data_IF_619639296964
#
_entry.id   IF_619639296964
#
_cell.length_a   1.000
_cell.length_b   1.000
_cell.length_c   1.000
_cell.angle_alpha   90.00
_cell.angle_beta   90.00
_cell.angle_gamma   90.00
#
_symmetry.space_group_name_H-M   'P 1'
#
loop_
_entity.id
_entity.type
_entity.pdbx_description
1 polymer ?
#
# COMPACT_ATOMS: atom_id res chain seq x y z
N UNK A 1 -14.49 7.44 13.51
CA UNK A 1 -14.78 6.15 12.65
C UNK A 1 -15.13 5.61 13.54
N UNK A 2 -16.36 5.12 14.10
CA UNK A 2 -16.55 3.79 15.29
C UNK A 2 -15.65 2.88 15.45
N UNK A 3 -15.01 2.08 16.20
CA UNK A 3 -14.74 0.94 16.60
C UNK A 3 -16.07 -0.21 16.29
N UNK A 4 -16.99 0.48 16.04
CA UNK A 4 -18.08 -0.44 15.81
C UNK A 4 -18.46 -0.74 15.03
N UNK A 5 -17.99 0.16 13.29
CA UNK A 5 -17.94 -0.66 12.07
C UNK A 5 -17.07 -1.62 12.07
N UNK A 6 -16.01 -1.21 12.44
CA UNK A 6 -15.22 -3.05 12.28
C UNK A 6 -15.42 -4.18 13.40
N UNK A 7 -16.13 -3.94 14.54
CA UNK A 7 -16.85 -4.50 15.22
C UNK A 7 -17.76 -5.70 14.77
N UNK A 8 -18.83 -4.58 14.28
CA UNK A 8 -19.83 -5.47 13.73
C UNK A 8 -19.22 -6.43 12.29
N UNK A 9 -18.36 -5.81 11.57
CA UNK A 9 -17.83 -6.50 10.45
C UNK A 9 -17.14 -8.32 10.99
N UNK A 10 -16.24 -8.23 12.10
CA UNK A 10 -15.89 -8.83 13.27
C UNK A 10 -16.64 -10.02 13.62
N UNK A 11 -17.99 -9.60 14.05
CA UNK A 11 -18.90 -10.36 14.53
C UNK A 11 -19.74 -11.00 13.61
N UNK A 12 -19.84 -10.50 12.18
CA UNK A 12 -20.39 -11.45 10.82
C UNK A 12 -19.66 -12.67 10.92
N UNK A 13 -18.41 -12.41 11.08
CA UNK A 13 -17.08 -13.13 10.51
C UNK A 13 -17.20 -14.17 11.16
N UNK A 14 -17.37 -13.68 12.65
CA UNK A 14 -17.19 -14.65 13.68
C UNK A 14 -18.67 -15.90 13.54
N UNK A 15 -19.69 -15.23 12.99
CA UNK A 15 -20.71 -16.19 12.71
C UNK A 15 -20.73 -17.17 11.58
N UNK A 16 -20.57 -16.54 10.56
CA UNK A 16 -20.26 -16.97 9.27
C UNK A 16 -19.12 -18.10 9.06
N UNK A 17 -18.03 -18.15 10.24
CA UNK A 17 -16.82 -19.19 10.20
C UNK A 17 -16.93 -19.85 11.49
N UNK A 18 -17.90 -19.69 12.57
CA UNK A 18 -17.92 -20.64 13.47
C UNK A 18 -16.77 -20.05 14.70
N UNK A 19 -16.53 -18.92 14.43
CA UNK A 19 -15.20 -18.28 15.32
C UNK A 19 -15.52 -18.29 16.36
N UNK A 20 -14.94 -19.16 17.64
CA UNK A 20 -15.36 -19.04 19.67
C UNK A 20 -14.47 -17.83 19.87
N UNK A 21 -14.87 -17.04 20.70
CA UNK A 21 -14.28 -15.89 21.27
C UNK A 21 -12.71 -16.55 22.54
N UNK A 22 -12.49 -17.78 22.78
CA UNK A 22 -11.34 -18.24 23.33
C UNK A 22 -10.50 -18.30 22.33
N UNK A 23 -10.71 -19.02 21.17
CA UNK A 23 -9.61 -18.69 19.81
C UNK A 23 -9.15 -17.70 19.99
N UNK A 24 -9.92 -16.52 19.57
CA UNK A 24 -10.17 -15.03 19.27
C UNK A 24 -9.16 -14.49 20.26
N UNK A 25 -9.02 -15.28 21.43
CA UNK A 25 -7.93 -14.34 22.66
C UNK A 25 -6.59 -14.91 22.56
N UNK A 26 -6.31 -15.89 21.72
CA UNK A 26 -5.05 -16.67 21.20
C UNK A 26 -4.63 -15.71 20.14
N UNK A 27 -5.71 -15.86 18.92
CA UNK A 27 -4.93 -15.23 17.82
C UNK A 27 -4.95 -13.45 18.13
N UNK A 28 -5.62 -13.21 19.03
CA UNK A 28 -5.29 -11.33 18.94
C UNK A 28 -3.60 -11.00 19.95
N UNK A 29 -3.00 -12.26 20.57
CA UNK A 29 -1.91 -12.31 21.13
C UNK A 29 -1.18 -12.76 19.51
N UNK A 30 -1.16 -14.00 18.94
CA UNK A 30 -0.71 -14.07 17.61
C UNK A 30 -0.58 -12.95 16.80
N UNK A 31 -1.71 -11.82 16.76
CA UNK A 31 -1.62 -11.07 15.52
C UNK A 31 -1.15 -9.76 16.36
N UNK A 32 -1.08 -9.90 17.86
CA UNK A 32 0.18 -8.31 18.59
C UNK A 32 1.56 -8.78 18.72
N UNK A 33 1.30 -10.10 18.66
CA UNK A 33 3.19 -10.28 18.75
C UNK A 33 3.89 -10.19 17.21
N UNK A 34 3.24 -10.64 16.13
CA UNK A 34 3.58 -10.35 14.51
C UNK A 34 3.61 -9.10 14.24
N UNK A 35 2.96 -8.04 14.98
CA UNK A 35 3.49 -6.64 15.07
C UNK A 35 4.08 -6.07 15.72
N UNK A 36 4.72 -6.56 16.59
CA UNK A 36 5.44 -6.17 17.58
C UNK A 36 6.74 -5.60 16.93
N UNK A 37 7.48 -4.48 17.18
CA UNK A 37 8.68 -4.29 16.53
C UNK A 37 9.96 -4.88 16.27
N UNK A 38 10.02 -5.91 17.47
CA UNK A 38 11.21 -7.33 17.05
C UNK A 38 10.65 -7.66 15.54
N UNK A 39 9.12 -8.49 15.81
CA UNK A 39 8.71 -9.68 14.68
C UNK A 39 9.26 -8.49 13.36
N UNK A 40 8.61 -6.80 13.19
CA UNK A 40 8.30 -6.17 12.09
C UNK A 40 10.25 -5.90 11.51
N UNK A 41 11.02 -5.90 12.30
CA UNK A 41 12.65 -5.72 12.03
C UNK A 41 13.39 -7.21 11.57
N UNK A 42 13.11 -8.12 12.66
CA UNK A 42 13.29 -9.06 12.10
C UNK A 42 12.35 -9.84 10.87
N UNK A 43 11.53 -9.54 9.90
CA UNK A 43 10.69 -9.96 9.19
C UNK A 43 9.92 -11.36 9.52
N UNK A 44 9.70 -11.44 10.58
CA UNK A 44 8.90 -12.71 11.26
C UNK A 44 7.39 -12.45 11.25
N UNK A 45 6.88 -11.91 10.85
CA UNK A 45 5.80 -10.88 10.52
C UNK A 45 4.29 -11.73 10.22
N UNK A 46 5.10 -12.96 9.62
CA UNK A 46 3.70 -14.03 8.89
C UNK A 46 2.77 -14.43 9.83
N UNK A 47 1.42 -14.13 9.04
CA UNK A 47 0.39 -14.78 9.63
C UNK A 47 -0.02 -15.25 8.60
N UNK A 48 -1.23 -16.81 9.23
CA UNK A 48 -1.93 -17.57 8.18
C UNK A 48 -3.43 -16.26 8.10
N UNK A 49 -3.80 -15.08 7.33
CA UNK A 49 -4.90 -14.82 7.20
C UNK A 49 -6.16 -15.05 6.82
N UNK A 50 -5.79 -16.99 6.21
CA UNK A 50 -6.90 -17.89 5.72
C UNK A 50 -7.36 -17.90 6.97
N UNK A 51 -6.90 -17.86 8.03
CA UNK A 51 -7.52 -18.61 8.88
C UNK A 51 -7.98 -17.33 9.77
N UNK A 52 -10.04 -17.34 10.12
CA UNK A 52 -10.80 -16.40 9.99
C UNK A 52 -10.31 -16.01 11.84
N UNK A 53 -9.82 -16.81 12.30
CA UNK A 53 -9.76 -16.25 13.83
C UNK A 53 -8.48 -14.80 13.70
N UNK A 54 -7.57 -15.17 13.09
CA UNK A 54 -6.69 -14.28 12.70
C UNK A 54 -6.98 -12.83 12.14
N UNK A 55 -8.10 -12.98 10.92
CA UNK A 55 -8.84 -11.77 10.76
C UNK A 55 -9.43 -10.94 11.44
N UNK A 56 -10.28 -11.59 12.50
CA UNK A 56 -11.37 -11.31 13.06
C UNK A 56 -10.20 -9.96 14.25
N UNK A 57 -9.36 -11.50 14.86
CA UNK A 57 -8.19 -10.14 15.74
C UNK A 57 -7.59 -8.77 14.88
N UNK A 58 -7.08 -8.84 14.08
CA UNK A 58 -6.44 -8.13 13.20
C UNK A 58 -7.65 -6.84 12.86
N UNK A 59 -8.75 -7.48 12.30
CA UNK A 59 -9.70 -6.42 12.45
C UNK A 59 -10.27 -5.06 13.35
N UNK A 60 -10.54 -6.28 14.78
CA UNK A 60 -10.86 -5.73 15.96
C UNK A 60 -9.55 -4.72 16.24
N UNK A 61 -7.84 -5.07 16.30
CA UNK A 61 -6.66 -4.52 16.84
C UNK A 61 -6.26 -3.42 15.70
N UNK A 62 -6.84 -3.41 14.54
CA UNK A 62 -5.53 -2.61 13.72
C UNK A 62 -6.59 -2.07 12.86
N UNK A 63 -7.57 -2.07 12.73
CA UNK A 63 -8.52 -1.94 10.99
C UNK A 63 -8.97 0.02 11.48
N UNK A 64 -9.28 0.15 12.68
CA UNK A 64 -9.47 1.46 12.70
C UNK A 64 -8.76 2.74 12.68
N UNK A 65 -7.28 2.09 13.57
CA UNK A 65 -6.20 3.02 13.48
C UNK A 65 -5.67 3.33 12.00
N UNK A 66 -5.36 2.09 11.57
CA UNK A 66 -5.46 2.14 9.93
C UNK A 66 -6.20 3.15 8.98
N UNK A 67 -7.27 2.87 9.30
CA UNK A 67 -8.30 3.53 8.22
C UNK A 67 -8.33 5.60 9.07
N UNK A 68 -8.05 5.48 10.21
CA UNK A 68 -7.74 6.76 10.92
C UNK A 68 -6.64 7.68 10.45
N UNK A 69 -5.59 6.59 9.93
CA UNK A 69 -4.72 7.38 9.26
C UNK A 69 -4.86 7.85 7.82
N UNK A 70 -5.38 6.80 7.26
CA UNK A 70 -5.17 7.21 5.97
C UNK A 70 -6.44 8.30 5.80
N UNK A 71 -7.40 8.48 6.26
CA UNK A 71 -8.57 9.18 6.55
C UNK A 71 -7.83 10.56 6.78
N UNK A 72 -6.84 10.88 8.01
CA UNK A 72 -6.37 12.09 7.92
C UNK A 72 -5.24 12.40 7.06
N UNK A 73 -4.20 11.72 6.48
CA UNK A 73 -3.01 12.10 5.90
C UNK A 73 -3.77 12.32 4.36
N UNK A 74 -4.51 11.62 3.60
CA UNK A 74 -5.01 11.60 2.89
C UNK A 74 -5.87 12.79 2.63
N UNK A 75 -6.76 12.89 3.49
CA UNK A 75 -7.68 14.30 3.99
C UNK A 75 -6.40 15.86 3.67
N UNK A 76 -5.40 15.72 4.41
CA UNK A 76 -4.32 16.51 3.92
C UNK A 76 -3.52 16.76 2.86
N UNK A 77 -3.42 15.62 2.10
CA UNK A 77 -2.60 15.26 0.60
C UNK A 77 -3.53 16.13 -0.03
N UNK A 78 -4.93 16.01 0.31
CA UNK A 78 -6.49 16.56 -0.77
C UNK A 78 -6.22 18.25 -0.36
N UNK A 79 -6.18 19.11 0.54
CA UNK A 79 -6.09 20.02 1.48
C UNK A 79 -4.80 21.01 0.40
N UNK A 80 -4.17 20.08 0.01
CA UNK A 80 -2.82 20.22 -0.66
C UNK A 80 -3.05 20.66 -2.47
N UNK A 81 -3.03 21.43 -2.89
CA UNK A 81 -3.50 22.34 -4.32
C UNK A 81 -3.03 21.12 -5.63
N UNK A 82 -1.47 20.48 -5.76
CA UNK A 82 -1.62 19.87 -7.07
C UNK A 82 -2.70 18.57 -6.70
N UNK A 83 -2.89 18.35 -5.45
CA UNK A 83 -3.38 16.65 -6.01
C UNK A 83 -5.13 17.04 -6.13
N UNK A 84 -5.59 17.88 -5.70
CA UNK A 84 -7.07 17.72 -5.34
C UNK A 84 -6.80 18.32 -6.68
N UNK A 85 -6.18 19.09 -7.43
CA UNK A 85 -6.58 19.72 -8.61
C UNK A 85 -6.41 18.50 -9.41
N UNK A 86 -5.33 17.67 -9.81
CA UNK A 86 -5.12 16.25 -10.45
C UNK A 86 -6.39 15.50 -10.29
N UNK A 87 -7.19 15.31 -9.22
CA UNK A 87 -8.05 14.19 -9.34
C UNK A 87 -9.51 14.77 -9.46
N UNK A 88 -9.42 16.46 -9.78
CA UNK A 88 -10.74 16.85 -9.55
C UNK A 88 -10.76 16.93 -11.53
N UNK A 89 -9.92 17.01 -12.10
CA UNK A 89 -10.33 16.50 -13.56
C UNK A 89 -10.91 15.10 -13.94
N UNK A 90 -10.38 14.39 -12.99
CA UNK A 90 -11.19 13.02 -13.53
C UNK A 90 -12.31 12.51 -13.32
N UNK A 91 -12.68 12.00 -14.31
CA UNK A 91 -14.33 11.55 -14.31
C UNK A 91 -14.39 10.19 -13.20
N UNK A 92 -13.50 9.31 -13.83
CA UNK A 92 -13.64 7.85 -13.39
C UNK A 92 -12.07 7.45 -12.35
N UNK A 93 -12.13 8.11 -11.14
CA UNK A 93 -11.16 7.79 -10.07
C UNK A 93 -11.43 5.71 -10.18
N UNK A 94 -9.73 5.26 -10.23
CA UNK A 94 -9.13 3.79 -9.87
C UNK A 94 -8.40 4.26 -8.98
N UNK A 95 -8.69 3.19 -7.68
CA UNK A 95 -7.37 3.22 -6.70
C UNK A 95 -7.47 1.88 -6.42
N UNK A 96 -6.11 1.97 -6.22
CA UNK A 96 -5.61 0.64 -5.96
C UNK A 96 -4.51 0.63 -4.60
N UNK A 97 -4.88 -0.40 -3.89
CA UNK A 97 -3.98 -0.16 -2.62
C UNK A 97 -2.59 -1.86 -2.48
N UNK A 98 -1.87 -1.43 -1.73
CA UNK A 98 -0.49 -2.63 -1.97
C UNK A 98 -0.24 -2.60 -0.71
N UNK A 99 -0.81 -4.22 -0.26
CA UNK A 99 -0.85 -4.59 0.88
C UNK A 99 -1.53 -4.17 2.28
N UNK A 100 -3.03 -3.81 1.44
CA UNK A 100 -4.59 -3.15 2.12
C UNK A 100 -5.15 -3.71 2.60
N UNK A 101 -4.57 -5.36 2.78
CA UNK A 101 -5.50 -6.57 4.16
C UNK A 101 -6.91 -6.47 3.51
N UNK A 102 -7.52 -6.67 4.18
CA UNK A 102 -9.02 -6.51 4.22
C UNK A 102 -9.79 -5.35 3.55
N UNK A 103 -8.68 -4.35 3.55
CA UNK A 103 -9.47 -3.33 2.70
C UNK A 103 -9.53 -2.17 3.73
N UNK A 104 -8.62 -1.90 4.60
CA UNK A 104 -9.47 -0.63 5.25
C UNK A 104 -8.97 0.42 5.17
N UNK A 105 -8.23 0.90 4.51
CA UNK A 105 -7.04 2.34 3.18
C UNK A 105 -8.43 2.39 2.17
N UNK A 106 -9.04 1.77 1.75
CA UNK A 106 -10.18 1.98 1.21
C UNK A 106 -11.23 3.12 1.89
N UNK A 107 -11.46 2.46 3.01
CA UNK A 107 -12.38 3.08 4.37
C UNK A 107 -11.83 4.60 4.27
N UNK A 108 -11.00 4.32 4.99
CA UNK A 108 -9.84 5.73 4.97
C UNK A 108 -10.00 7.05 3.85
N UNK A 109 -10.06 5.92 2.62
CA UNK A 109 -9.59 7.00 1.29
C UNK A 109 -10.93 7.47 0.81
N UNK A 110 -12.24 6.83 1.40
CA UNK A 110 -13.70 7.28 0.79
C UNK A 110 -13.99 8.25 1.97
N UNK A 111 -13.71 8.28 3.06
CA UNK A 111 -13.91 9.16 4.17
C UNK A 111 -13.54 10.72 3.78
N UNK A 112 -12.32 10.48 3.21
CA UNK A 112 -11.25 11.61 3.07
C UNK A 112 -11.86 12.45 1.87
N UNK A 113 -12.02 11.35 0.52
CA UNK A 113 -13.25 11.97 -0.85
C UNK A 113 -14.29 12.60 -0.34
N UNK A 114 -14.97 11.84 0.29
CA UNK A 114 -16.20 12.45 0.44
C UNK A 114 -16.66 13.47 1.38
N UNK A 115 -15.40 14.06 2.09
CA UNK A 115 -15.25 15.61 2.61
C UNK A 115 -15.71 16.47 1.11
N UNK A 116 -15.09 16.25 0.37
CA UNK A 116 -15.31 16.89 -0.97
C UNK A 116 -16.44 16.85 -1.90
N UNK A 117 -17.70 17.58 -2.04
CA UNK A 117 -18.47 17.24 -3.03
C UNK A 117 -17.92 17.03 -4.12
N UNK A 118 -16.89 17.66 -4.83
CA UNK A 118 -16.17 17.76 -6.38
C UNK A 118 -16.33 15.88 -6.55
N UNK A 119 -15.85 15.18 -5.44
CA UNK A 119 -15.75 13.56 -5.49
C UNK A 119 -16.41 12.50 -5.60
N UNK A 120 -17.80 13.19 -5.63
CA UNK A 120 -19.24 12.91 -5.39
C UNK A 120 -19.32 11.82 -6.70
N UNK A 121 -19.46 10.13 -6.41
CA UNK A 121 -19.70 9.48 -7.68
C UNK A 121 -18.35 9.06 -8.31
N UNK A 122 -17.77 9.89 -8.09
CA UNK A 122 -16.32 9.92 -9.50
C UNK A 122 -15.05 8.32 -9.10
N UNK A 123 -15.61 7.62 -7.89
CA UNK A 123 -14.93 6.32 -7.83
C UNK A 123 -15.06 5.72 -8.61
N UNK A 124 -15.48 4.81 -9.49
CA UNK A 124 -15.42 3.80 -10.15
C UNK A 124 -14.75 2.40 -10.04
N UNK A 125 -13.67 2.32 -9.31
CA UNK A 125 -12.63 1.01 -9.40
C UNK A 125 -12.25 0.70 -8.00
N UNK A 126 -11.91 0.26 -6.75
CA UNK A 126 -10.83 0.20 -5.95
C UNK A 126 -10.56 -1.25 -6.08
N UNK A 127 -9.20 -1.33 -6.01
CA UNK A 127 -8.69 -3.10 -5.61
C UNK A 127 -7.52 -3.19 -5.00
N UNK A 128 -7.97 -4.18 -4.42
CA UNK A 128 -6.52 -4.40 -2.72
C UNK A 128 -5.73 -5.87 -3.87
N UNK A 129 -4.60 -5.51 -3.54
CA UNK A 129 -3.66 -6.31 -3.87
C UNK A 129 -2.66 -6.56 -2.82
N UNK A 130 -3.01 -8.06 -2.20
CA UNK A 130 -2.57 -8.81 -0.80
C UNK A 130 -1.78 -10.00 -1.40
N UNK A 131 -0.79 -10.59 -0.68
CA UNK A 131 -0.23 -11.10 -0.52
C UNK A 131 -1.45 -12.64 0.01
N UNK A 132 -2.30 -12.44 1.18
CA UNK A 132 -3.74 -13.60 1.51
C UNK A 132 -4.94 -12.98 0.89
N UNK A 133 -5.24 -14.09 0.11
CA UNK A 133 -6.03 -13.81 -0.46
C UNK A 133 -7.37 -14.49 0.56
N UNK A 134 -7.47 -14.90 2.17
CA UNK A 134 -7.85 -14.78 2.97
C UNK A 134 -9.07 -13.78 3.60
N UNK A 135 -8.33 -12.39 3.27
CA UNK A 135 -8.85 -11.40 2.91
C UNK A 135 -10.19 -10.80 2.53
N UNK A 136 -10.37 -11.41 1.45
CA UNK A 136 -11.70 -11.78 0.54
C UNK A 136 -12.92 -11.82 1.32
N UNK A 137 -13.37 -11.98 2.28
CA UNK A 137 -14.62 -12.14 2.99
C UNK A 137 -14.94 -10.95 3.67
N UNK A 138 -13.64 -10.16 4.63
CA UNK A 138 -13.51 -8.98 5.62
C UNK A 138 -13.92 -8.37 4.55
N UNK A 139 -12.89 -7.97 3.37
CA UNK A 139 -13.25 -6.98 2.14
C UNK A 139 -14.79 -7.16 1.63
N UNK A 140 -15.44 -7.91 1.34
CA UNK A 140 -16.75 -8.59 0.57
C UNK A 140 -17.65 -7.50 1.93
N UNK A 141 -17.23 -7.88 3.24
CA UNK A 141 -17.87 -7.01 4.29
C UNK A 141 -17.61 -5.59 4.05
N UNK A 142 -16.53 -4.93 3.76
CA UNK A 142 -16.11 -3.96 4.05
C UNK A 142 -17.05 -2.98 2.94
N UNK A 143 -16.68 -3.43 1.68
CA UNK A 143 -17.22 -3.14 0.61
C UNK A 143 -19.00 -3.12 0.21
N UNK A 144 -19.68 -4.05 0.81
CA UNK A 144 -20.95 -4.06 0.85
C UNK A 144 -21.20 -2.71 2.21
N UNK A 145 -20.68 -2.83 3.10
CA UNK A 145 -21.24 -1.56 3.92
C UNK A 145 -21.02 -0.42 3.71
N UNK A 146 -19.62 -0.27 2.62
CA UNK A 146 -19.47 1.13 2.20
C UNK A 146 -20.65 1.58 1.04
N UNK A 147 -21.29 0.31 0.10
CA UNK A 147 -22.31 0.78 -0.87
C UNK A 147 -23.42 0.95 -0.30
N UNK A 148 -23.70 0.48 0.64
CA UNK A 148 -25.03 0.94 1.83
C UNK A 148 -25.09 2.41 2.62
N UNK A 149 -23.86 3.01 2.39
CA UNK A 149 -24.06 4.17 3.18
C UNK A 149 -23.72 3.94 4.99
N UNK A 150 -23.08 2.73 5.18
CA UNK A 150 -23.22 2.47 7.03
C UNK A 150 -21.77 2.46 7.37
N UNK A 151 -21.42 3.35 6.21
CA UNK A 151 -19.80 4.02 6.76
C UNK A 151 -20.08 5.75 7.28
N UNK A 152 -19.53 6.04 8.39
CA UNK A 152 -19.91 7.05 9.12
C UNK A 152 -18.89 8.29 8.48
N UNK A 153 -20.06 9.40 7.38
CA UNK A 153 -19.20 10.39 7.02
C UNK A 153 -18.91 10.03 5.52
N UNK A 154 -19.84 8.87 5.07
CA UNK A 154 -19.71 8.70 2.88
C UNK A 154 -21.03 8.38 3.61
N UNK A 155 -21.78 9.65 2.77
CA UNK A 155 -22.95 9.07 2.40
C UNK A 155 -23.51 8.15 1.23
N UNK A 156 -24.78 7.18 1.11
CA UNK A 156 -24.99 6.63 0.71
C UNK A 156 -25.48 6.53 -0.64
N UNK A 157 -25.20 7.69 -1.45
CA UNK A 157 -25.07 8.40 -3.09
C UNK A 157 -23.56 8.55 -3.37
N UNK A 158 -22.64 8.30 -2.45
CA UNK A 158 -21.75 8.58 -2.62
C UNK A 158 -20.78 7.59 -3.24
N UNK A 159 -21.29 6.51 -3.75
CA UNK A 159 -20.95 5.52 -4.56
C UNK A 159 -22.27 5.23 -5.59
N UNK A 160 -21.98 5.75 -7.15
CA UNK A 160 -22.27 4.96 -8.14
C UNK A 160 -22.41 3.46 -8.10
N UNK A 161 -23.64 2.86 -7.41
CA UNK A 161 -23.63 1.13 -7.57
C UNK A 161 -23.16 0.58 -9.03
N UNK A 162 -23.84 1.10 -9.96
CA UNK A 162 -24.41 0.81 -11.22
C UNK A 162 -22.78 0.46 -11.98
N UNK A 163 -21.90 1.39 -11.95
CA UNK A 163 -20.48 1.43 -12.39
C UNK A 163 -19.21 0.72 -11.72
N UNK A 164 -19.60 0.94 -10.00
CA UNK A 164 -18.78 0.93 -9.60
C UNK A 164 -18.37 -0.83 -8.93
N UNK A 165 -16.60 -1.10 -9.26
CA UNK A 165 -16.19 -2.14 -9.19
C UNK A 165 -15.13 -2.28 -7.84
N UNK A 166 -15.01 -3.37 -7.25
CA UNK A 166 -14.24 -3.76 -6.24
C UNK A 166 -13.52 -5.06 -5.83
N UNK A 167 -12.55 -5.16 -6.32
CA UNK A 167 -11.59 -6.35 -6.70
C UNK A 167 -10.74 -6.43 -5.06
N UNK A 168 -10.27 -7.87 -4.94
CA UNK A 168 -8.61 -8.54 -4.27
C UNK A 168 -8.48 -9.50 -4.61
N UNK A 169 -7.20 -9.56 -4.90
CA UNK A 169 -6.60 -10.23 -5.63
C UNK A 169 -4.98 -10.96 -4.95
N UNK A 170 -5.01 -12.06 -4.79
CA UNK A 170 -3.95 -12.43 -3.92
C UNK A 170 -3.00 -12.45 -4.99
N UNK A 171 -1.75 -11.67 -4.42
CA UNK A 171 -0.28 -11.58 -5.38
C UNK A 171 0.34 -11.32 -4.47
N UNK A 172 1.93 -11.92 -5.03
CA UNK A 172 3.15 -12.06 -3.98
C UNK A 172 3.72 -10.47 -4.87
N UNK A 173 3.40 -9.15 -4.29
CA UNK A 173 3.68 -8.24 -4.34
C UNK A 173 5.74 -8.29 -4.80
N UNK A 174 6.23 -9.32 -4.32
CA UNK A 174 7.95 -9.09 -4.22
C UNK A 174 8.26 -9.93 -5.14
N UNK A 175 7.53 -10.61 -5.86
CA UNK A 175 7.95 -11.07 -7.15
C UNK A 175 7.70 -10.71 -8.81
N UNK A 176 7.94 -10.78 -9.88
CA UNK A 176 7.74 -10.47 -10.87
C UNK A 176 6.40 -10.20 -11.16
N UNK A 177 6.08 -8.97 -11.62
CA UNK A 177 4.58 -8.82 -11.39
C UNK A 177 3.82 -9.43 -12.67
N UNK A 178 2.87 -9.99 -12.78
CA UNK A 178 1.75 -10.52 -13.68
C UNK A 178 0.76 -9.33 -14.25
N UNK A 179 1.16 -9.53 -15.83
CA UNK A 179 0.63 -8.05 -16.91
C UNK A 179 -0.55 -7.79 -16.16
N UNK A 180 -1.58 -8.79 -15.53
CA UNK A 180 -2.44 -8.17 -15.11
C UNK A 180 -2.27 -7.40 -13.92
N UNK A 181 -1.41 -7.86 -12.99
CA UNK A 181 -1.59 -6.49 -11.97
C UNK A 181 -0.56 -4.99 -12.36
N UNK A 182 0.43 -5.37 -13.25
CA UNK A 182 0.95 -4.20 -14.03
C UNK A 182 -0.01 -3.15 -14.65
N UNK A 183 -0.82 -3.86 -15.01
CA UNK A 183 -2.54 -2.92 -15.50
C UNK A 183 -3.28 -2.51 -14.60
N UNK A 184 -3.21 -3.39 -13.28
CA UNK A 184 -3.58 -2.91 -12.15
C UNK A 184 -3.08 -1.77 -11.73
N UNK A 185 -2.38 -1.46 -11.53
CA UNK A 185 -1.28 -0.68 -10.84
C UNK A 185 -0.88 0.70 -11.92
N UNK A 186 -0.89 0.33 -13.15
CA UNK A 186 -0.80 1.46 -14.21
C UNK A 186 -1.93 2.25 -14.05
N UNK A 187 -3.23 1.50 -14.16
CA UNK A 187 -4.44 2.24 -14.48
C UNK A 187 -4.97 3.27 -13.40
N UNK A 188 -4.14 3.11 -11.81
CA UNK A 188 -4.95 3.73 -10.72
C UNK A 188 -4.39 5.18 -11.00
N UNK A 189 -5.40 5.85 -10.36
CA UNK A 189 -5.24 7.51 -10.23
C UNK A 189 -4.96 7.31 -8.69
N UNK A 190 -5.11 6.61 -7.86
CA UNK A 190 -4.49 6.81 -6.26
C UNK A 190 -3.99 5.55 -5.92
N UNK A 191 -2.92 5.71 -5.52
CA UNK A 191 -2.07 3.98 -5.04
C UNK A 191 -1.50 4.30 -3.64
N UNK A 192 -1.95 3.26 -2.84
CA UNK A 192 -1.85 3.41 -1.47
C UNK A 192 -1.33 2.49 -0.68
N UNK A 193 -0.21 2.53 -0.19
CA UNK A 193 0.71 1.66 0.89
C UNK A 193 1.33 1.77 2.34
N UNK A 194 0.23 1.21 3.01
CA UNK A 194 -0.13 1.44 4.45
C UNK A 194 0.19 -0.02 4.66
N UNK A 195 1.57 0.28 6.06
CA UNK A 195 2.06 -0.24 6.52
C UNK A 195 2.76 -2.06 5.87
N UNK A 196 2.74 -1.18 4.37
CA UNK A 196 3.34 -2.02 3.56
C UNK A 196 4.89 -2.61 3.33
N UNK A 197 5.75 -2.12 3.34
CA UNK A 197 7.04 -2.31 3.33
C UNK A 197 7.59 -2.46 4.79
N UNK A 198 7.32 -2.08 6.14
CA UNK A 198 7.83 -2.68 6.97
C UNK A 198 7.40 -4.11 7.20
N UNK A 199 6.34 -4.57 6.71
CA UNK A 199 5.58 -6.18 6.59
C UNK A 199 6.94 -6.88 6.21
N UNK A 200 7.79 -6.23 4.75
CA UNK A 200 8.26 -6.48 4.07
C UNK A 200 10.08 -7.02 4.26
N UNK A 201 10.60 -5.44 5.01
CA UNK A 201 11.57 -4.50 4.75
C UNK A 201 13.00 -5.63 5.22
N UNK A 202 12.82 -6.86 6.04
CA UNK A 202 13.30 -7.99 6.25
C UNK A 202 14.01 -9.02 5.00
N UNK A 203 13.57 -8.26 4.07
CA UNK A 203 13.64 -9.02 2.57
C UNK A 203 14.44 -7.46 1.78
N UNK A 204 15.79 -8.22 1.12
CA UNK A 204 16.25 -6.84 0.32
C UNK A 204 15.13 -6.78 -1.35
N UNK A 205 14.83 -7.67 -0.99
CA UNK A 205 14.07 -7.68 -2.05
C UNK A 205 12.65 -6.53 -2.54
N UNK A 206 12.79 -6.27 -1.41
CA UNK A 206 11.38 -5.12 -1.06
C UNK A 206 12.06 -3.81 -1.93
N UNK A 207 12.65 -3.37 -1.68
CA UNK A 207 13.57 -2.41 -2.48
C UNK A 207 13.43 -2.42 -3.97
N UNK A 208 13.66 -3.19 -4.61
CA UNK A 208 13.58 -3.58 -5.84
C UNK A 208 11.96 -3.64 -6.70
N UNK A 209 11.24 -4.30 -5.68
CA UNK A 209 9.79 -4.17 -6.04
C UNK A 209 8.80 -2.92 -5.55
N UNK A 210 9.49 -2.31 -4.67
CA UNK A 210 8.85 -0.77 -4.79
C UNK A 210 9.42 -0.13 -6.04
N UNK A 211 10.69 -0.22 -6.43
CA UNK A 211 11.11 0.34 -7.63
C UNK A 211 10.22 -0.33 -8.53
N UNK A 212 9.87 -1.20 -8.91
CA UNK A 212 9.05 -1.74 -9.86
C UNK A 212 8.03 -1.38 -10.09
N UNK A 213 7.59 -1.35 -8.97
CA UNK A 213 5.76 -0.95 -8.64
C UNK A 213 6.10 0.47 -9.05
N UNK A 214 6.57 1.41 -8.05
CA UNK A 214 7.24 2.90 -8.43
C UNK A 214 7.25 3.14 -10.47
N UNK A 215 7.88 2.46 -11.09
CA UNK A 215 7.63 2.25 -12.84
C UNK A 215 6.25 2.35 -12.97
N UNK A 216 5.25 1.21 -13.05
CA UNK A 216 4.35 1.27 -13.88
C UNK A 216 3.34 2.10 -12.84
N UNK A 217 3.44 2.69 -11.64
CA UNK A 217 2.76 4.26 -10.98
C UNK A 217 2.88 5.09 -12.75
N UNK A 218 0.77 5.25 -13.16
CA UNK A 218 0.95 6.24 -14.30
C UNK A 218 1.63 7.39 -13.54
N UNK A 219 1.62 8.32 -14.83
CA UNK A 219 1.79 10.05 -14.86
C UNK A 219 0.53 10.40 -14.21
N UNK A 220 0.69 11.68 -12.92
CA UNK A 220 -0.30 12.26 -12.55
C UNK A 220 -0.83 11.24 -11.39
N UNK A 221 -0.64 10.29 -10.85
CA UNK A 221 -1.31 9.65 -10.47
C UNK A 221 -0.88 9.65 -8.54
N UNK A 222 -1.53 9.76 -7.72
CA UNK A 222 -0.97 10.66 -6.57
C UNK A 222 -1.05 8.95 -5.59
N UNK A 223 -0.34 8.61 -4.86
CA UNK A 223 0.54 7.68 -3.61
C UNK A 223 0.21 8.40 -2.46
N UNK A 224 -0.07 7.25 -1.71
CA UNK A 224 0.24 7.80 -0.32
C UNK A 224 0.94 6.74 0.52
N UNK A 225 2.07 7.23 0.84
CA UNK A 225 2.81 6.00 1.56
C UNK A 225 2.48 6.67 3.41
N UNK A 226 2.46 5.15 4.22
CA UNK A 226 2.47 5.51 5.47
C UNK A 226 2.71 3.68 5.97
N UNK A 227 3.93 4.08 6.66
CA UNK A 227 4.63 3.18 7.39
C UNK A 227 5.29 3.09 8.70
N UNK A 228 5.86 2.43 9.52
CA UNK A 228 6.52 2.19 10.84
C UNK A 228 7.21 3.45 10.54
N UNK A 229 7.84 3.92 11.77
CA UNK A 229 9.43 4.63 11.59
C UNK A 229 10.27 4.10 11.89
N UNK A 230 10.93 3.54 10.83
CA UNK A 230 12.74 2.97 10.49
C UNK A 230 13.47 3.64 9.80
N UNK A 231 14.48 3.62 10.21
CA UNK A 231 15.68 4.14 9.51
C UNK A 231 16.19 3.39 8.22
N UNK A 232 15.85 2.19 8.18
CA UNK A 232 15.83 1.35 6.78
C UNK A 232 14.81 1.41 5.90
N UNK A 233 13.95 2.29 6.28
CA UNK A 233 12.98 2.20 5.14
C UNK A 233 13.06 3.68 4.74
N UNK A 234 13.18 4.88 5.39
CA UNK A 234 12.79 5.97 4.91
C UNK A 234 14.18 6.44 3.73
N UNK A 235 15.09 6.00 3.83
CA UNK A 235 16.99 6.00 3.30
C UNK A 235 16.16 5.85 1.92
N UNK A 236 15.88 4.23 1.72
CA UNK A 236 15.52 3.58 0.33
C UNK A 236 14.34 4.19 -0.36
N UNK A 237 13.36 4.44 0.61
CA UNK A 237 12.24 4.90 0.04
C UNK A 237 12.26 5.92 -0.57
N UNK A 238 13.18 7.07 -0.12
CA UNK A 238 13.23 8.62 -0.82
C UNK A 238 14.05 8.14 -2.07
N UNK A 239 14.94 7.46 -1.67
CA UNK A 239 15.97 7.19 -3.54
C UNK A 239 14.86 6.41 -4.35
N UNK A 240 14.25 5.44 -4.47
CA UNK A 240 12.92 4.67 -5.56
C UNK A 240 12.42 6.32 -5.60
N UNK A 241 11.78 7.36 -4.68
CA UNK A 241 10.95 8.19 -5.21
C UNK A 241 11.83 9.01 -6.37
N UNK A 242 12.55 9.04 -6.21
CA UNK A 242 14.09 9.53 -6.57
C UNK A 242 13.75 9.05 -7.85
N UNK A 243 13.78 8.02 -8.32
CA UNK A 243 14.56 7.23 -9.23
C UNK A 243 12.84 7.05 -10.14
N UNK A 244 11.58 7.26 -9.44
CA UNK A 244 10.75 6.87 -10.06
C UNK A 244 9.87 8.16 -10.69
N UNK A 245 10.66 9.15 -10.54
CA UNK A 245 9.75 10.39 -10.62
C UNK A 245 8.92 11.22 -10.05
N UNK A 246 8.59 10.74 -8.64
CA UNK A 246 7.59 10.86 -8.12
C UNK A 246 7.99 12.46 -6.87
N UNK A 247 6.71 13.57 -7.27
CA UNK A 247 7.38 14.57 -6.27
C UNK A 247 6.86 14.71 -5.22
N UNK A 248 7.46 15.11 -4.22
CA UNK A 248 7.11 14.74 -2.49
C UNK A 248 5.85 16.14 -2.58
N UNK A 249 4.29 15.80 -2.10
CA UNK A 249 3.87 16.99 -1.76
C UNK A 249 3.15 16.74 -0.36
N UNK A 250 3.11 15.64 0.20
CA UNK A 250 2.97 15.64 1.68
C UNK A 250 4.46 15.18 2.54
N UNK A 251 4.98 15.51 3.45
CA UNK A 251 6.23 15.18 4.01
C UNK A 251 7.02 14.81 3.34
N UNK A 252 8.83 14.07 4.00
CA UNK A 252 8.23 13.37 5.17
C UNK A 252 7.94 13.36 6.27
N UNK A 253 6.91 12.86 7.20
CA UNK A 253 6.23 13.38 8.54
C UNK A 253 6.69 12.02 9.17
N UNK A 254 6.97 12.43 10.06
CA UNK A 254 7.70 11.56 11.33
C UNK A 254 6.57 11.68 12.39
N UNK A 255 5.84 11.04 13.01
CA UNK A 255 5.15 10.96 14.19
C UNK A 255 4.18 10.24 15.20
N UNK A 256 3.63 10.30 15.76
CA UNK A 256 2.87 9.52 16.43
C UNK A 256 1.34 9.99 16.17
N UNK A 257 1.04 9.22 15.42
CA UNK A 257 -0.51 9.19 15.11
C UNK A 257 -1.15 8.52 16.40
N UNK A 258 -2.24 9.40 16.72
CA UNK A 258 -3.50 9.01 18.47
C UNK A 258 -4.83 8.79 17.61
N UNK A 259 -5.31 7.53 17.99
CA UNK A 259 -6.63 7.44 17.47
C UNK A 259 -7.68 7.93 18.77
N UNK A 260 -8.82 8.85 18.63
CA UNK A 260 -8.75 9.70 19.44
C UNK A 260 -10.17 9.46 20.31
N UNK A 261 -10.76 8.34 19.32
CA UNK A 261 -12.26 7.39 20.34
C UNK A 261 -11.65 6.77 21.32
N UNK A 262 -11.65 7.45 22.16
CA UNK A 262 -11.29 6.60 23.36
C UNK A 262 -12.54 5.78 23.86
N UNK A 263 -13.77 5.90 24.08
CA UNK A 263 -14.65 5.90 24.72
C UNK A 263 -15.18 4.07 24.46
N UNK A 264 -14.62 3.98 23.35
CA UNK A 264 -14.79 2.13 22.79
C UNK A 264 -13.60 1.15 23.27
N UNK A 265 -12.58 1.75 24.23
CA UNK A 265 -11.61 0.77 24.45
C UNK A 265 -11.82 -0.22 25.66
N UNK A 266 -12.71 -0.97 24.76
CA UNK A 266 -12.78 -2.14 26.27
C UNK A 266 -11.76 -3.35 25.34
N UNK A 267 -11.37 -4.35 26.73
CA UNK A 267 -10.99 -5.30 25.89
C UNK A 267 -12.08 -6.48 26.11
N UNK A 268 -12.02 -6.50 24.43
CA UNK A 268 -13.38 -7.33 24.42
C UNK A 268 -12.66 -9.22 24.35
N UNK A 269 -11.11 -9.23 23.51
CA UNK A 269 -10.75 -10.72 23.13
C UNK A 269 -9.31 -10.47 23.83
N UNK A 270 -8.92 -10.40 25.19
CA UNK A 270 -7.88 -10.50 25.63
C UNK A 270 -6.89 -9.39 25.45
N UNK A 271 -7.27 -8.28 24.79
CA UNK A 271 -6.24 -7.44 23.61
C UNK A 271 -7.64 -6.09 23.72
N UNK A 272 -6.58 -4.99 24.28
CA UNK A 272 -7.33 -3.64 23.53
C UNK A 272 -6.89 -3.30 21.78
N UNK A 273 -7.97 -2.64 21.39
CA UNK A 273 -8.03 -2.37 19.96
C UNK A 273 -6.70 -1.39 20.44
N UNK A 274 -5.75 -1.06 18.92
CA UNK A 274 -4.26 -0.27 19.00
C UNK A 274 -4.80 1.15 18.35
N UNK A 275 -4.35 1.85 19.68
CA UNK A 275 -4.83 3.50 19.69
C UNK A 275 -3.91 4.55 19.40
N UNK A 276 -2.48 3.88 19.44
CA UNK A 276 -1.53 4.67 19.15
C UNK A 276 -0.31 3.83 18.33
N UNK A 277 0.52 4.80 17.14
CA UNK A 277 1.44 4.44 16.23
C UNK A 277 2.10 5.19 15.62
N UNK A 278 3.52 4.49 15.97
CA UNK A 278 4.82 5.81 15.19
C UNK A 278 4.38 5.32 13.56
N UNK A 279 4.91 6.38 12.87
CA UNK A 279 4.40 6.68 11.95
C UNK A 279 5.46 7.56 10.92
N UNK A 280 5.91 6.91 9.51
CA UNK A 280 6.22 7.74 8.48
C UNK A 280 5.22 7.83 7.62
N UNK A 281 5.04 9.41 7.13
CA UNK A 281 4.08 9.50 6.28
C UNK A 281 4.86 10.26 4.91
N UNK A 282 4.49 9.89 3.71
CA UNK A 282 4.80 10.45 2.70
C UNK A 282 3.96 10.51 1.36
N UNK A 283 3.16 11.94 1.18
CA UNK A 283 2.65 11.86 -0.29
C UNK A 283 3.26 12.73 -1.31
N UNK A 284 3.07 11.85 -2.87
CA UNK A 284 3.49 11.98 -3.79
C UNK A 284 2.89 11.87 -4.68
N UNK A 285 2.93 13.09 -5.93
CA UNK A 285 2.39 12.39 -7.19
C UNK A 285 3.33 12.30 -8.18
N UNK A 286 3.43 11.29 -9.39
CA UNK A 286 4.00 11.02 -10.24
C UNK A 286 4.33 12.02 -11.34
N UNK A 287 5.49 12.54 -11.36
CA UNK A 287 5.25 13.70 -12.64
C UNK A 287 6.41 12.92 -13.90
N UNK A 288 6.49 14.08 -14.61
CA UNK A 288 7.65 13.73 -15.85
C UNK A 288 9.09 13.80 -15.19
N UNK A 289 9.88 13.48 -15.01
CA UNK A 289 11.31 12.57 -14.29
C UNK A 289 11.66 13.80 -15.50
N UNK A 290 11.99 15.10 -14.85
CA UNK A 290 12.82 16.42 -15.58
C UNK A 290 14.47 15.44 -15.51
N UNK A 291 14.98 14.78 -14.42
CA UNK A 291 16.08 14.38 -14.15
C UNK A 291 16.90 12.98 -14.95
N UNK A 292 15.95 12.70 -15.98
CA UNK A 292 16.33 11.41 -16.56
C UNK A 292 17.59 12.12 -17.95
N UNK A 293 18.40 13.08 -18.32
CA UNK A 293 19.26 13.69 -18.68
C UNK A 293 20.44 13.73 -18.19
N UNK A 294 20.48 13.50 -16.37
CA UNK A 294 21.79 13.80 -15.63
C UNK A 294 22.47 12.76 -15.71
N UNK A 295 22.13 11.48 -15.64
CA UNK A 295 22.98 9.96 -15.50
C UNK A 295 22.61 9.30 -16.68
N UNK A 296 22.47 9.34 -18.21
CA UNK A 296 22.89 9.33 -19.54
C UNK A 296 24.16 8.15 -19.33
N UNK A 297 25.36 8.16 -18.28
CA UNK A 297 26.53 7.41 -18.43
C UNK A 297 26.59 6.56 -17.57
N UNK A 298 25.85 5.97 -16.88
CA UNK A 298 25.84 4.77 -16.36
C UNK A 298 25.09 3.69 -17.52
N UNK A 299 25.63 2.91 -17.61
CA UNK A 299 25.39 1.32 -18.67
C UNK A 299 23.97 0.98 -18.45
N UNK A 300 23.20 1.23 -18.93
CA UNK A 300 21.72 0.38 -17.69
C UNK A 300 22.14 -1.13 -18.97
N UNK A 301 22.56 -2.04 -18.02
CA UNK A 301 22.64 -3.47 -18.86
C UNK A 301 21.08 -3.69 -18.64
N UNK A 302 20.38 -4.70 -19.59
CA UNK A 302 19.28 -5.90 -19.83
C UNK A 302 19.00 -6.22 -18.62
N UNK A 303 17.90 -6.58 -17.85
CA UNK A 303 17.64 -7.10 -16.32
C UNK A 303 18.09 -8.51 -16.04
N UNK A 304 18.59 -9.10 -17.42
CA UNK A 304 18.27 -10.73 -17.53
C UNK A 304 19.79 -11.43 -17.03
N UNK A 305 20.99 -10.57 -17.03
CA UNK A 305 21.82 -11.29 -16.46
C UNK A 305 22.48 -10.30 -15.09
N UNK A 306 22.13 -10.47 -13.78
CA UNK A 306 22.86 -10.16 -12.56
C UNK A 306 23.83 -11.30 -12.24
N UNK A 307 25.15 -10.98 -12.72
CA UNK A 307 25.85 -11.81 -11.96
C UNK A 307 26.48 -11.56 -10.61
N UNK A 308 26.03 -12.53 -9.63
CA UNK A 308 26.92 -11.91 -8.15
C UNK A 308 27.87 -11.35 -8.36
N UNK A 309 27.85 -9.29 -8.08
CA UNK A 309 29.27 -8.59 -7.68
C UNK A 309 28.88 -8.55 -6.20
N UNK A 310 29.76 -8.46 -5.50
CA UNK A 310 30.27 -8.64 -4.14
C UNK A 310 29.56 -7.28 -3.27
N UNK A 311 28.60 -7.82 -2.46
CA UNK A 311 28.21 -6.79 -1.26
C UNK A 311 28.40 -7.19 0.18
N UNK A 312 29.82 -6.82 0.06
CA UNK A 312 30.62 -7.16 1.53
C UNK A 312 29.98 -6.39 2.40
N UNK A 313 28.64 -7.82 3.17
CA UNK A 313 27.69 -6.89 4.78
C UNK A 313 28.83 -8.00 5.70
N UNK A 314 30.25 -7.96 5.59
CA UNK A 314 30.82 -8.66 6.92
C UNK A 314 30.20 -8.01 8.57
N UNK A 315 30.14 -8.89 9.31
CA UNK A 315 29.51 -8.77 10.75
C UNK A 315 30.98 -8.90 11.44
N UNK A 316 31.02 -8.26 12.26
CA UNK A 316 32.17 -8.09 13.20
C UNK A 316 31.78 -9.53 13.97
N UNK A 317 33.22 -9.73 14.23
CA UNK A 317 33.31 -10.84 15.02
C UNK A 317 33.75 -10.30 16.11
N UNK A 318 33.14 -10.95 17.30
CA UNK A 318 32.98 -11.30 18.39
C UNK A 318 33.37 -12.64 19.22
N UNK A 319 34.42 -13.11 18.87
CA UNK A 319 34.88 -14.33 19.72
C UNK A 319 34.43 -14.16 21.91
N UNK A 320 33.29 -14.70 21.58
CA UNK A 320 34.40 -15.87 22.78
C UNK A 320 33.59 -17.42 23.56
N UNK A 321 33.98 -17.85 24.38
CA UNK A 321 33.85 -19.45 24.28
C UNK A 321 32.92 -20.36 25.11
N UNK A 322 32.70 -21.46 24.74
CA UNK A 322 32.41 -22.52 25.93
C UNK A 322 31.37 -22.61 25.93
N UNK A 323 31.04 -24.46 26.43
CA UNK A 323 30.04 -25.37 27.06
C UNK A 323 28.78 -25.89 26.24
N UNK A 324 29.49 -26.97 25.47
CA UNK A 324 28.60 -28.08 25.15
C UNK A 324 27.68 -28.60 26.58
N UNK A 325 26.65 -29.12 26.31
CA UNK A 325 26.57 -30.75 26.59
C UNK A 325 25.53 -31.41 25.48
N UNK A 326 25.75 -32.63 25.04
CA UNK A 326 24.98 -34.07 24.48
C UNK A 326 23.86 -33.85 24.46
N UNK A 327 23.54 -33.88 23.32
CA UNK A 327 22.26 -34.53 22.66
C UNK A 327 22.07 -36.00 22.31
N UNK A 328 21.58 -37.14 22.68
CA UNK A 328 21.47 -38.13 22.53
C UNK A 328 20.77 -38.36 20.97
N UNK A 329 20.89 -39.24 19.67
CA UNK A 329 20.05 -39.15 18.97
C UNK A 329 19.21 -40.78 19.48
N UNK A 330 18.18 -41.11 19.39
CA UNK A 330 17.29 -42.23 19.18
C UNK A 330 16.48 -42.03 17.96
N UNK A 331 17.04 -43.27 17.32
CA UNK A 331 16.42 -43.26 16.00
C UNK A 331 14.66 -44.10 16.30
N UNK A 332 14.02 -43.06 15.44
CA UNK A 332 12.55 -43.81 15.31
C UNK A 332 12.53 -44.20 13.99
N UNK A 333 12.16 -45.36 14.08
CA UNK A 333 11.63 -46.64 12.79
C UNK A 333 10.30 -45.88 11.83
N UNK A 334 10.25 -45.84 10.67
CA UNK A 334 9.56 -45.47 9.61
C UNK A 334 8.77 -46.57 9.89
N UNK A 335 7.50 -45.99 9.67
CA UNK A 335 6.01 -46.98 9.16
C UNK A 335 5.25 -46.26 8.17
N UNK A 336 4.63 -46.64 7.17
CA UNK A 336 3.95 -46.07 6.17
C UNK A 336 2.78 -45.22 6.29
N UNK A 337 2.07 -44.42 5.56
CA UNK A 337 0.95 -44.02 4.79
C UNK A 337 0.89 -42.68 3.90
N UNK A 338 0.38 -42.30 3.21
CA UNK A 338 0.23 -41.56 1.96
C UNK A 338 -0.66 -40.29 3.14
N UNK A 339 -0.60 -39.21 2.91
CA UNK A 339 -1.84 -38.41 2.17
C UNK A 339 -0.31 -36.81 2.02
N UNK A 340 -0.44 -36.38 0.88
CA UNK A 340 0.16 -35.00 0.23
C UNK A 340 -0.26 -34.18 0.39
N UNK A 341 0.28 -33.65 1.78
CA UNK A 341 -0.07 -32.08 1.74
C UNK A 341 1.69 -31.94 1.69
N UNK A 342 1.83 -30.61 1.07
CA UNK A 342 3.22 -29.98 0.99
C UNK A 342 3.64 -29.12 2.47
N UNK A 343 4.48 -29.63 3.13
CA UNK A 343 4.57 -29.69 4.62
C UNK A 343 5.90 -28.57 3.85
N UNK A 344 6.24 -27.23 3.76
CA UNK A 344 7.32 -26.55 4.39
C UNK A 344 7.82 -26.53 5.40
N UNK A 345 9.01 -26.84 5.80
CA UNK A 345 9.67 -27.45 7.08
C UNK A 345 10.40 -25.89 7.22
N UNK A 346 10.65 -25.15 8.42
CA UNK A 346 11.17 -24.24 8.90
C UNK A 346 12.22 -24.40 10.59
N UNK A 347 13.33 -24.45 10.88
CA UNK A 347 13.82 -24.47 11.60
C UNK A 347 13.64 -23.45 12.57
N UNK A 348 13.70 -23.83 13.88
CA UNK A 348 13.40 -22.67 15.00
C UNK A 348 14.74 -21.60 15.11
N UNK A 349 14.92 -20.56 16.00
CA UNK A 349 15.80 -19.52 16.60
C UNK A 349 15.50 -19.01 17.72
N UNK A 350 16.31 -19.64 18.42
CA UNK A 350 15.90 -18.26 19.77
C UNK A 350 16.58 -17.22 19.75
N UNK A 351 16.56 -16.43 20.68
CA UNK A 351 16.31 -14.36 20.68
C UNK A 351 17.21 -14.34 22.17
N UNK A 352 18.74 -13.27 21.81
CA UNK A 352 19.08 -12.58 23.14
C UNK A 352 18.13 -11.03 22.86
N UNK A 353 18.23 -10.44 24.08
CA UNK A 353 17.78 -8.37 24.01
C UNK A 353 18.89 -7.81 24.05
N UNK A 354 18.96 -6.83 23.28
CA UNK A 354 19.60 -5.70 23.61
C UNK A 354 18.65 -3.96 23.56
N UNK A 355 18.76 -3.31 24.66
CA UNK A 355 18.31 -1.77 24.82
C UNK A 355 18.67 -0.94 23.27
N UNK A 356 18.25 -0.16 23.10
CA UNK A 356 18.29 1.41 22.40
C UNK A 356 17.64 2.57 23.00
N UNK A 357 19.15 3.45 23.19
CA UNK A 357 18.93 4.91 23.47
C UNK A 357 18.37 5.54 22.38
N UNK A 358 18.14 6.97 22.48
CA UNK A 358 17.57 7.56 21.28
C UNK A 358 17.91 9.06 21.70
N UNK A 359 18.69 9.87 20.30
CA UNK A 359 19.52 10.98 20.43
C UNK A 359 18.31 11.68 19.42
N UNK A 360 18.64 12.69 20.34
CA UNK A 360 17.75 14.05 19.63
C UNK A 360 18.63 14.92 18.56
N UNK A 361 17.57 15.28 17.45
CA UNK A 361 18.65 16.19 16.51
C UNK A 361 17.40 17.51 16.22
N UNK A 362 18.36 18.40 16.41
CA UNK A 362 17.93 19.92 16.38
C UNK A 362 17.31 20.14 14.77
N UNK A 363 16.24 21.48 15.15
CA UNK A 363 15.88 21.77 13.99
C UNK A 363 16.03 23.29 13.36
N UNK A 364 16.55 23.33 11.91
CA UNK A 364 16.55 24.36 11.49
C UNK A 364 15.28 24.88 10.73
N UNK A 365 15.22 25.81 11.01
CA UNK A 365 14.11 26.81 10.08
C UNK A 365 14.71 27.58 9.08
N UNK A 366 14.14 26.95 7.94
CA UNK A 366 14.37 28.10 6.53
C UNK A 366 12.86 28.36 6.59
N UNK A 367 12.83 29.91 6.93
CA UNK A 367 11.88 30.41 6.22
C UNK A 367 11.67 31.21 4.58
N UNK A 368 10.50 30.06 3.66
CA UNK A 368 10.59 30.51 2.06
C UNK A 368 9.56 31.58 2.13
N UNK A 369 9.96 32.41 0.67
CA UNK A 369 9.06 34.21 0.75
C UNK A 369 8.71 33.52 -0.13
N UNK A 370 7.09 34.02 0.80
CA UNK A 370 5.71 33.86 -0.06
C UNK A 370 5.55 34.07 -1.42
N UNK A 371 6.36 34.82 -2.03
CA UNK A 371 6.61 35.42 -3.06
C UNK A 371 7.01 34.20 -4.76
N UNK A 372 8.07 33.33 -4.00
CA UNK A 372 8.37 31.81 -4.34
C UNK A 372 7.63 31.62 -4.75
N UNK A 373 6.81 30.66 -3.73
CA UNK A 373 5.41 29.72 -3.59
C UNK A 373 4.48 29.86 -4.55
N UNK A 374 3.66 31.33 -4.80
CA UNK A 374 3.08 31.87 -6.05
C UNK A 374 3.83 31.74 -7.30
N UNK A 375 5.08 32.23 -7.13
CA UNK A 375 5.43 31.99 -9.12
C UNK A 375 5.43 30.42 -9.09
N UNK A 376 5.88 29.39 -7.84
CA UNK A 376 5.51 28.27 -8.52
C UNK A 376 4.96 27.75 -8.66
N UNK A 377 3.52 27.73 -7.78
CA UNK A 377 2.50 27.64 -8.59
C UNK A 377 1.78 28.45 -9.87
N UNK A 378 2.36 29.12 -10.22
CA UNK A 378 1.99 29.95 -11.74
C UNK A 378 2.63 29.04 -12.74
N UNK A 379 3.79 28.43 -12.35
CA UNK A 379 4.53 27.82 -13.20
C UNK A 379 4.01 26.41 -13.62
N UNK A 380 3.53 26.18 -12.49
CA UNK A 380 2.90 24.43 -12.38
C UNK A 380 1.57 24.88 -13.28
N UNK A 381 0.79 25.26 -12.66
CA UNK A 381 -0.64 25.56 -13.85
C UNK A 381 -0.12 25.92 -15.02
N UNK A 382 0.92 26.70 -15.46
CA UNK A 382 0.94 26.76 -16.88
C UNK A 382 1.37 25.82 -17.97
N UNK A 383 2.41 24.47 -17.11
CA UNK A 383 2.75 23.70 -17.16
C UNK A 383 2.01 22.54 -17.42
N UNK A 384 0.71 22.68 -16.64
CA UNK A 384 -0.16 21.27 -16.78
C UNK A 384 -1.21 21.72 -17.72
N UNK A 385 -1.71 23.19 -18.10
CA UNK A 385 -2.26 23.47 -19.02
C UNK A 385 -1.76 23.27 -20.78
N UNK A 386 -0.29 23.39 -21.12
CA UNK A 386 0.74 23.02 -21.59
C UNK A 386 0.30 21.72 -21.84
N UNK A 387 0.80 20.34 -20.99
CA UNK A 387 0.34 19.13 -20.92
C UNK A 387 -0.92 18.64 -21.48
N UNK A 388 -2.12 19.30 -21.16
CA UNK A 388 -3.24 19.32 -21.48
C UNK A 388 -3.90 19.45 -22.93
N UNK A 389 -2.87 20.60 -23.46
CA UNK A 389 -2.57 20.94 -24.57
C UNK A 389 -1.94 19.97 -25.81
N UNK A 390 -1.03 19.29 -24.96
CA UNK A 390 -0.13 18.34 -25.56
C UNK A 390 -0.76 16.93 -26.31
N UNK A 391 -1.68 16.83 -25.16
CA UNK A 391 -2.64 15.08 -24.53
C UNK A 391 -3.45 15.52 -26.28
N UNK A 392 -4.48 16.56 -25.43
CA UNK A 392 -5.47 17.09 -27.25
C UNK A 392 -4.86 16.85 -28.44
N UNK A 393 -3.55 17.60 -28.64
CA UNK A 393 -3.08 17.57 -29.90
C UNK A 393 -3.27 16.18 -30.60
N UNK A 394 -2.28 15.33 -29.50
CA UNK A 394 -2.24 14.08 -29.72
C UNK A 394 -3.45 13.07 -30.41
N UNK A 395 -4.65 13.63 -29.58
CA UNK A 395 -5.89 12.94 -29.87
C UNK A 395 -6.81 13.76 -31.02
N UNK A 396 -5.87 14.48 -31.96
CA UNK A 396 -6.38 15.11 -32.86
C UNK A 396 -5.62 14.67 -33.57
N UNK A 397 -4.51 14.42 -33.67
CA UNK A 397 -3.55 13.76 -34.61
C UNK A 397 -4.07 12.01 -35.09
N UNK A 398 -4.47 11.39 -34.05
CA UNK A 398 -4.83 10.22 -34.00
C UNK A 398 -5.90 10.23 -35.43
N UNK A 399 -7.54 11.53 -34.94
CA UNK A 399 -8.49 11.09 -35.49
C UNK A 399 -8.31 11.70 -37.00
N UNK A 400 -7.36 12.33 -37.60
CA UNK A 400 -7.08 12.76 -38.71
C UNK A 400 -6.25 11.27 -40.04
N UNK A 401 -6.47 10.30 -39.36
CA UNK A 401 -5.49 8.98 -39.75
C UNK A 401 -6.56 7.92 -40.94
N UNK A 402 -7.98 8.18 -40.53
CA UNK A 402 -9.47 7.99 -41.21
C UNK A 402 -9.58 8.25 -42.17
N UNK A 403 -9.88 8.00 -42.89
CA UNK A 403 -10.38 8.50 -44.42
C UNK A 403 -9.11 8.98 -45.97
N UNK A 404 -8.72 7.70 -46.13
CA UNK A 404 -9.03 7.84 -47.71
C UNK A 404 -8.38 6.21 -47.86
N UNK A 405 -9.60 5.48 -47.89
CA UNK A 405 -9.65 4.44 -49.14
C UNK A 405 -10.11 4.92 -50.44
N UNK A 406 -9.08 4.62 -51.68
CA UNK A 406 -9.46 5.17 -53.23
C UNK A 406 -10.61 4.15 -53.28
N UNK A 407 -11.81 4.98 -53.33
CA UNK A 407 -12.48 4.08 -54.37
C UNK A 407 -12.66 3.73 -55.69
N UNK A 408 -12.32 2.49 -56.38
CA UNK A 408 -12.03 2.22 -57.68
C UNK A 408 -13.51 2.67 -58.56
N UNK A 409 -13.20 3.48 -59.46
CA UNK A 409 -14.34 3.63 -60.73
C UNK A 409 -14.37 2.47 -61.87
N UNK A 410 -15.44 2.12 -62.07
CA UNK A 410 -15.50 0.89 -62.48
C UNK A 410 -16.31 1.83 -63.82
N UNK A 411 -15.73 2.03 -64.71
CA UNK A 411 -15.87 2.08 -66.47
C UNK A 411 -16.77 1.12 -66.88
N UNK A 412 -18.00 2.20 -67.12
CA UNK A 412 -19.16 1.01 -68.11
C UNK A 412 -19.17 1.43 -69.65
N UNK A 413 -18.73 0.17 -70.21
CA UNK A 413 -18.76 0.36 -71.81
C UNK A 413 -20.19 0.28 -72.25
N UNK A 414 -20.30 0.71 -73.17
CA UNK A 414 -21.48 0.94 -74.20
C UNK A 414 -21.59 -0.55 -74.53
N UNK A 415 -23.26 -1.18 -74.90
CA UNK A 415 -23.62 -1.24 -76.14
C UNK A 415 -25.13 -1.38 -75.94
#
# INVERSE_FOLDING_TARGET
MSLQFYFSITEDEKKIFNVKEETLKIAAKDVASAYSPKSLMGGSTFLDYNNPRNRCAYLYKYAAIHTGLVFNYFKEMLDISPTKLVLDYKKDIKICCLGGGPGTDIVGLFKALAASPSFHQKVTQVTVLDLCGGWRNSFKHIISRLKHGKVEGVPASFINSSNFKADLIAVNLLEPLPASIVKVISNADIVCMVKFVSAVIGKQESVSALKVIGHHVKLGASVLFIDNVCDKVSGPVKRISLQCGFSNVLGPLHGTYKYTNTKTKKDIYGCLPCCKTKVSVIGWIKTVSLLTDLNSHENIVPVNSISEDDDSWNTDSDSDNDVSPNMVLRELKSQNNKELFSKTICDKYTQTDENYLSISNGSVNHSFDENEISNLCTLMQALNDLLILMENFEIFKSNRNCCYTPSHCKSHYCV
#
